data_IF_824948028145
#
_entry.id   IF_824948028145
#
_cell.length_a   1.000
_cell.length_b   1.000
_cell.length_c   1.000
_cell.angle_alpha   90.00
_cell.angle_beta   90.00
_cell.angle_gamma   90.00
#
_symmetry.space_group_name_H-M   'P 1'
#
loop_
_entity.id
_entity.type
_entity.pdbx_description
1 polymer ?
#
# COMPACT_ATOMS: atom_id res chain seq x y z
N UNK A 1 -26.60 19.78 40.75
CA UNK A 1 -27.88 20.04 39.43
C UNK A 1 -28.78 20.89 40.32
N UNK A 2 -29.67 21.56 39.44
CA UNK A 2 -30.63 22.61 40.02
C UNK A 2 -31.48 22.23 40.70
N UNK A 3 -32.19 20.88 41.26
CA UNK A 3 -32.44 20.33 42.38
C UNK A 3 -31.52 20.56 43.99
N UNK A 4 -30.33 20.28 44.20
CA UNK A 4 -29.57 20.63 44.90
C UNK A 4 -29.61 21.96 45.52
N UNK A 5 -29.61 23.23 44.22
CA UNK A 5 -29.30 24.25 44.45
C UNK A 5 -30.09 24.76 45.08
N UNK A 6 -31.71 24.24 44.59
CA UNK A 6 -32.72 24.79 45.36
C UNK A 6 -33.19 24.61 46.46
N UNK A 7 -32.72 22.93 46.87
CA UNK A 7 -32.94 22.08 48.23
C UNK A 7 -32.20 23.16 49.20
N UNK A 8 -30.88 23.29 48.51
CA UNK A 8 -30.08 24.07 49.92
C UNK A 8 -30.24 25.27 49.70
N UNK A 9 -30.75 26.10 48.93
CA UNK A 9 -31.01 27.71 49.08
C UNK A 9 -32.84 27.89 49.64
N UNK A 10 -33.56 27.30 49.53
CA UNK A 10 -34.69 26.77 50.32
C UNK A 10 -34.18 26.72 51.71
N UNK A 11 -33.21 25.53 52.10
CA UNK A 11 -32.90 24.94 53.06
C UNK A 11 -32.30 25.64 54.22
N UNK A 12 -31.26 26.34 53.87
CA UNK A 12 -30.19 27.68 53.83
C UNK A 12 -31.02 28.98 54.64
N UNK A 13 -32.34 28.91 53.84
CA UNK A 13 -32.76 30.26 53.79
C UNK A 13 -34.05 30.34 54.82
N UNK A 14 -34.67 29.03 54.99
CA UNK A 14 -35.04 28.25 56.26
C UNK A 14 -34.67 28.82 57.54
N UNK A 15 -33.88 27.83 57.78
CA UNK A 15 -32.68 27.78 58.71
C UNK A 15 -32.23 28.88 59.43
N UNK A 16 -31.91 30.25 58.25
CA UNK A 16 -31.19 31.42 58.57
C UNK A 16 -32.72 31.95 59.44
N UNK A 17 -33.56 32.22 58.82
CA UNK A 17 -35.46 32.77 59.31
C UNK A 17 -35.90 31.80 60.90
N UNK A 18 -35.60 30.86 60.64
CA UNK A 18 -35.68 30.10 61.68
C UNK A 18 -35.13 30.26 63.14
N UNK A 19 -33.64 30.35 62.77
CA UNK A 19 -32.52 31.03 63.71
C UNK A 19 -32.76 32.47 64.40
N UNK A 20 -33.51 33.27 63.50
CA UNK A 20 -33.82 34.68 63.45
C UNK A 20 -35.10 34.58 64.66
N UNK A 21 -35.90 34.18 64.44
CA UNK A 21 -37.26 33.55 64.64
C UNK A 21 -37.02 33.52 66.54
N UNK A 22 -36.01 32.39 66.30
CA UNK A 22 -35.98 31.93 67.78
C UNK A 22 -34.97 32.65 68.65
N UNK A 23 -34.03 33.40 67.90
CA UNK A 23 -33.61 34.68 69.37
C UNK A 23 -34.48 35.58 69.78
N UNK A 24 -35.56 35.75 68.53
CA UNK A 24 -36.55 37.09 69.00
C UNK A 24 -37.57 36.47 70.14
N UNK A 25 -37.69 34.82 70.04
CA UNK A 25 -38.82 34.28 70.84
C UNK A 25 -37.89 34.14 71.99
N UNK A 26 -36.45 33.95 72.39
CA UNK A 26 -35.80 33.82 73.46
C UNK A 26 -35.60 35.05 74.29
N UNK A 27 -35.95 36.22 73.71
CA UNK A 27 -36.01 37.67 74.11
C UNK A 27 -37.34 37.37 74.70
N UNK A 28 -38.61 37.79 73.91
CA UNK A 28 -39.92 37.51 74.78
C UNK A 28 -39.94 36.80 75.47
N UNK A 29 -39.61 35.37 75.35
CA UNK A 29 -39.67 34.54 76.90
C UNK A 29 -38.81 35.05 78.20
N UNK A 30 -38.15 35.84 77.73
CA UNK A 30 -37.00 36.24 78.95
C UNK A 30 -37.35 37.75 79.52
N UNK A 31 -38.18 37.85 78.47
CA UNK A 31 -38.90 39.66 78.89
C UNK A 31 -40.34 39.15 80.03
N UNK A 32 -40.72 38.01 80.03
CA UNK A 32 -41.59 37.62 80.85
C UNK A 32 -41.36 37.28 82.60
N UNK A 33 -40.05 37.15 82.63
CA UNK A 33 -39.45 37.19 84.01
C UNK A 33 -39.15 38.86 84.20
N UNK A 34 -39.93 39.83 84.31
CA UNK A 34 -39.39 40.92 84.11
C UNK A 34 -40.17 41.31 85.61
N UNK A 35 -41.17 40.80 85.94
CA UNK A 35 -42.67 40.56 86.84
C UNK A 35 -42.27 40.19 87.74
N UNK A 36 -41.10 38.98 87.69
CA UNK A 36 -40.53 38.64 89.28
C UNK A 36 -39.10 39.63 89.71
N UNK A 37 -38.83 40.57 89.71
CA UNK A 37 -37.68 41.09 89.81
C UNK A 37 -38.26 42.97 90.23
N UNK A 38 -39.62 43.62 89.18
CA UNK A 38 -40.26 44.85 89.66
C UNK A 38 -41.73 44.70 88.83
N UNK A 39 -42.53 45.72 89.90
CA UNK A 39 -43.52 46.18 89.44
C UNK A 39 -43.35 47.10 88.53
N UNK A 40 -42.29 48.02 88.05
CA UNK A 40 -42.49 48.96 86.72
C UNK A 40 -41.41 48.25 86.07
N UNK A 41 -41.88 47.21 85.33
CA UNK A 41 -40.94 46.61 83.77
C UNK A 41 -40.85 47.43 82.44
N UNK A 42 -41.17 48.35 82.59
CA UNK A 42 -40.47 49.46 81.38
C UNK A 42 -39.17 49.51 81.28
N UNK A 43 -38.42 49.41 81.88
CA UNK A 43 -36.93 49.44 81.49
C UNK A 43 -36.40 48.19 80.83
N UNK A 44 -37.22 46.70 81.32
CA UNK A 44 -36.99 45.49 80.67
C UNK A 44 -37.63 45.49 79.19
N UNK A 45 -38.26 45.88 79.10
CA UNK A 45 -39.34 46.01 78.17
C UNK A 45 -38.22 47.12 77.03
N UNK A 46 -37.74 48.23 77.00
CA UNK A 46 -36.98 49.10 76.42
C UNK A 46 -35.62 48.20 76.26
N UNK A 47 -35.27 47.05 76.97
CA UNK A 47 -33.99 46.33 77.27
C UNK A 47 -34.44 45.05 76.15
N UNK A 48 -35.51 44.28 75.90
CA UNK A 48 -36.00 43.44 75.15
C UNK A 48 -36.60 44.25 73.99
N UNK A 49 -36.82 45.36 73.85
CA UNK A 49 -36.82 46.42 72.69
C UNK A 49 -35.74 46.31 72.02
N UNK A 50 -34.41 46.68 72.33
CA UNK A 50 -33.09 46.88 72.22
C UNK A 50 -32.25 45.93 71.33
N UNK A 51 -32.40 44.55 72.39
CA UNK A 51 -31.53 43.36 72.23
C UNK A 51 -32.09 42.39 71.05
N UNK A 52 -33.76 42.21 70.61
CA UNK A 52 -34.54 41.88 69.79
C UNK A 52 -34.50 42.43 68.23
N UNK A 53 -34.27 43.91 68.79
CA UNK A 53 -34.28 44.70 67.57
C UNK A 53 -35.80 44.74 66.95
N UNK A 54 -36.54 44.98 68.13
CA UNK A 54 -38.34 44.87 67.84
C UNK A 54 -38.38 46.42 67.47
N UNK A 55 -39.92 46.82 66.82
CA UNK A 55 -39.88 48.27 66.80
C UNK A 55 -40.70 48.76 68.46
N UNK A 56 -41.07 47.65 68.94
CA UNK A 56 -41.73 47.64 70.38
C UNK A 56 -41.49 46.04 71.37
N UNK A 57 -40.91 46.43 72.53
CA UNK A 57 -41.58 45.34 73.61
C UNK A 57 -42.98 46.00 74.71
N UNK A 58 -43.76 45.02 74.98
CA UNK A 58 -44.55 45.36 75.29
C UNK A 58 -45.70 44.26 76.52
N UNK A 59 -46.34 44.40 77.52
CA UNK A 59 -47.32 43.48 78.04
C UNK A 59 -48.51 43.99 78.56
N UNK A 60 -49.65 43.39 77.61
CA UNK A 60 -51.13 43.49 78.29
C UNK A 60 -51.53 42.54 79.35
N UNK A 61 -51.83 43.45 80.00
CA UNK A 61 -52.22 42.47 81.44
C UNK A 61 -53.66 42.30 81.50
N UNK A 62 -54.09 40.86 82.46
CA UNK A 62 -55.20 40.69 82.37
C UNK A 62 -56.56 41.65 82.93
N UNK A 63 -55.97 42.55 83.52
CA UNK A 63 -57.07 43.74 84.07
C UNK A 63 -56.76 45.29 83.49
N UNK A 64 -56.22 44.77 82.12
CA UNK A 64 -56.79 45.58 81.10
C UNK A 64 -55.34 46.68 81.00
N UNK A 65 -54.54 46.75 82.22
CA UNK A 65 -53.47 47.99 81.70
C UNK A 65 -52.23 47.50 80.25
N UNK A 66 -51.69 48.21 80.21
CA UNK A 66 -51.08 48.62 78.93
C UNK A 66 -49.23 49.08 79.21
N UNK A 67 -48.82 48.34 78.97
CA UNK A 67 -46.82 48.27 79.91
C UNK A 67 -46.12 48.66 78.57
N UNK A 68 -45.13 49.56 77.73
CA UNK A 68 -44.62 49.57 77.14
C UNK A 68 -43.20 49.65 77.19
N UNK A 69 -42.22 49.58 76.50
CA UNK A 69 -40.64 49.62 76.44
C UNK A 69 -40.21 50.61 75.94
N UNK A 70 -40.88 51.23 74.50
CA UNK A 70 -40.85 52.96 74.37
C UNK A 70 -42.34 53.56 73.93
N UNK A 71 -41.84 54.66 74.53
CA UNK A 71 -43.54 55.34 74.78
C UNK A 71 -44.18 55.89 73.41
N UNK A 72 -45.20 54.85 72.74
CA UNK A 72 -45.70 55.16 71.38
C UNK A 72 -46.66 55.87 71.74
N UNK A 73 -47.67 56.42 71.32
CA UNK A 73 -49.37 56.73 71.07
C UNK A 73 -49.89 55.72 71.17
N UNK A 74 -50.96 55.50 71.85
CA UNK A 74 -51.84 54.57 72.29
C UNK A 74 -53.25 55.45 72.07
N UNK A 75 -53.95 54.60 71.23
CA UNK A 75 -55.31 54.96 70.97
C UNK A 75 -56.16 55.62 72.08
N UNK A 76 -57.19 56.49 72.27
CA UNK A 76 -58.10 56.43 73.16
C UNK A 76 -59.11 55.07 73.09
N UNK A 77 -59.27 54.73 74.63
CA UNK A 77 -59.60 53.36 74.40
C UNK A 77 -59.26 51.59 73.87
N UNK A 78 -58.20 51.69 73.73
CA UNK A 78 -57.34 51.03 73.25
C UNK A 78 -57.52 49.52 74.61
N UNK A 79 -57.83 48.64 74.25
CA UNK A 79 -57.81 47.69 75.25
C UNK A 79 -56.67 46.23 74.47
N UNK A 80 -55.84 45.85 75.34
CA UNK A 80 -54.78 45.18 74.49
C UNK A 80 -55.56 43.58 74.44
N UNK A 81 -56.38 43.31 75.31
CA UNK A 81 -57.12 41.94 75.56
C UNK A 81 -57.53 41.51 74.02
N UNK A 82 -58.48 42.77 73.76
CA UNK A 82 -59.38 42.68 72.13
C UNK A 82 -58.42 42.29 71.34
N UNK A 83 -57.12 42.31 71.17
CA UNK A 83 -56.04 42.19 69.88
C UNK A 83 -55.43 40.73 69.48
N UNK A 84 -55.32 40.36 68.29
CA UNK A 84 -55.02 38.78 68.04
C UNK A 84 -53.79 38.30 68.65
N UNK A 85 -52.57 39.37 68.68
CA UNK A 85 -51.54 39.00 69.69
C UNK A 85 -51.85 38.77 71.08
N UNK A 86 -53.15 38.87 71.72
CA UNK A 86 -53.04 38.64 73.53
C UNK A 86 -54.39 37.89 72.85
N UNK A 87 -55.17 37.37 72.33
CA UNK A 87 -56.26 36.22 72.19
C UNK A 87 -55.23 34.98 71.96
N UNK A 88 -54.26 34.81 70.96
CA UNK A 88 -54.13 33.78 70.77
C UNK A 88 -53.31 33.14 71.60
N UNK A 89 -52.23 33.53 72.09
CA UNK A 89 -51.25 33.64 73.05
C UNK A 89 -51.97 32.88 74.11
N UNK A 90 -53.15 33.40 74.76
CA UNK A 90 -54.02 33.39 75.61
C UNK A 90 -54.84 31.57 75.52
N UNK A 91 -55.51 31.73 74.64
CA UNK A 91 -56.27 30.51 74.45
C UNK A 91 -54.94 29.02 74.00
N UNK A 92 -54.35 29.41 73.20
CA UNK A 92 -52.79 28.03 73.02
C UNK A 92 -52.04 27.71 74.31
N UNK A 93 -51.75 28.73 75.12
CA UNK A 93 -50.78 29.08 76.27
C UNK A 93 -49.51 28.63 75.62
N UNK A 94 -48.93 29.27 74.40
CA UNK A 94 -47.81 29.01 74.08
C UNK A 94 -47.16 30.29 73.22
N UNK A 95 -45.89 30.50 73.16
CA UNK A 95 -45.52 31.69 72.38
C UNK A 95 -45.70 31.04 70.82
N UNK A 96 -46.17 32.41 70.58
CA UNK A 96 -47.08 32.28 69.10
C UNK A 96 -46.33 33.64 68.22
N UNK A 97 -46.36 33.48 67.00
CA UNK A 97 -45.99 34.62 65.63
C UNK A 97 -46.75 34.89 65.33
N UNK A 98 -47.76 35.97 65.64
CA UNK A 98 -49.22 36.14 64.54
C UNK A 98 -48.56 36.29 63.27
N UNK A 99 -50.05 36.37 62.50
CA UNK A 99 -50.28 36.74 60.54
C UNK A 99 -49.75 38.58 61.05
N UNK A 100 -49.15 39.05 60.03
CA UNK A 100 -48.90 40.81 59.68
C UNK A 100 -50.58 41.18 59.90
N UNK A 101 -50.38 42.64 60.84
CA UNK A 101 -51.41 43.65 60.90
C UNK A 101 -50.55 44.95 60.85
N UNK A 102 -51.93 45.85 60.68
CA UNK A 102 -51.24 46.84 61.19
C UNK A 102 -51.23 47.36 62.77
N UNK A 103 -49.81 47.49 62.81
CA UNK A 103 -49.63 48.56 64.22
C UNK A 103 -51.03 49.41 64.43
N UNK A 104 -51.35 50.12 65.50
CA UNK A 104 -52.27 50.76 66.47
C UNK A 104 -51.61 52.29 66.03
N UNK A 105 -50.27 52.14 66.59
CA UNK A 105 -49.85 53.34 66.90
C UNK A 105 -48.83 54.04 66.05
N UNK A 106 -48.08 53.15 64.85
CA UNK A 106 -47.45 53.50 63.62
C UNK A 106 -48.36 53.74 62.43
N UNK A 107 -49.21 52.31 62.36
CA UNK A 107 -49.89 52.28 61.09
C UNK A 107 -48.80 51.49 60.19
N UNK A 108 -47.61 51.05 60.62
CA UNK A 108 -46.75 49.84 59.83
C UNK A 108 -47.14 48.47 59.88
N UNK A 109 -47.02 47.83 59.00
CA UNK A 109 -47.09 46.08 58.78
C UNK A 109 -46.20 45.66 60.04
N UNK A 110 -46.87 45.28 61.07
CA UNK A 110 -45.70 44.38 62.33
C UNK A 110 -46.20 42.89 61.73
N UNK A 111 -45.62 42.51 62.99
CA UNK A 111 -46.00 40.59 63.19
C UNK A 111 -45.21 40.57 64.62
N UNK A 112 -46.28 40.13 65.80
CA UNK A 112 -46.11 40.10 66.74
C UNK A 112 -45.73 38.98 67.44
N UNK A 113 -44.53 38.06 67.77
CA UNK A 113 -44.04 37.38 69.03
C UNK A 113 -44.88 37.73 70.11
N UNK A 114 -45.45 36.80 70.42
CA UNK A 114 -46.38 37.38 71.49
C UNK A 114 -46.29 35.81 72.33
N UNK A 115 -46.53 36.11 73.74
CA UNK A 115 -46.28 34.89 74.54
C UNK A 115 -47.11 35.18 76.04
N UNK A 116 -48.02 33.98 76.33
CA UNK A 116 -48.73 34.29 78.03
C UNK A 116 -47.52 34.41 79.05
N UNK A 117 -47.94 34.86 80.13
CA UNK A 117 -47.46 35.16 81.55
C UNK A 117 -48.15 35.04 82.15
N UNK A 118 -47.61 34.07 83.71
CA UNK A 118 -48.52 34.23 85.03
C UNK A 118 -47.24 34.16 86.13
N UNK A 119 -47.25 35.78 86.22
CA UNK A 119 -45.54 35.43 87.64
C UNK A 119 -46.03 36.49 88.77
N UNK A 120 -45.55 36.22 89.81
CA UNK A 120 -45.90 37.36 91.02
C UNK A 120 -47.24 38.26 91.12
N UNK A 121 -47.97 37.05 90.69
CA UNK A 121 -49.68 37.74 90.89
C UNK A 121 -50.00 38.70 89.78
N UNK A 122 -49.12 38.66 88.60
CA UNK A 122 -49.25 39.11 87.37
C UNK A 122 -49.70 38.42 86.06
N UNK A 123 -50.70 38.55 85.19
CA UNK A 123 -51.26 37.99 84.11
C UNK A 123 -51.36 38.57 82.96
N UNK A 124 -50.90 37.92 82.48
CA UNK A 124 -51.27 38.79 80.70
C UNK A 124 -50.40 37.97 79.78
N UNK A 125 -50.00 38.80 78.52
CA UNK A 125 -49.49 38.60 77.40
C UNK A 125 -48.22 40.00 77.41
N UNK A 126 -46.87 38.96 77.30
CA UNK A 126 -46.13 40.14 76.54
C UNK A 126 -46.16 39.57 74.94
N UNK A 127 -45.74 41.14 74.19
CA UNK A 127 -45.68 41.15 72.75
C UNK A 127 -44.69 41.92 72.31
N UNK A 128 -44.04 41.39 71.18
CA UNK A 128 -43.08 42.42 70.56
C UNK A 128 -43.22 42.39 69.01
N UNK A 129 -43.13 43.48 68.66
CA UNK A 129 -43.47 43.97 67.31
C UNK A 129 -42.33 43.76 66.12
N UNK A 130 -42.28 42.89 65.84
CA UNK A 130 -41.29 42.98 64.59
C UNK A 130 -41.84 44.33 63.04
N UNK A 131 -41.15 45.24 62.52
CA UNK A 131 -41.27 45.59 61.60
C UNK A 131 -41.30 44.33 60.46
N UNK A 132 -42.21 44.44 59.55
CA UNK A 132 -42.49 43.36 58.58
C UNK A 132 -41.36 44.16 57.08
N UNK A 133 -41.10 45.14 57.08
CA UNK A 133 -40.84 45.67 55.91
C UNK A 133 -38.97 45.12 56.24
N UNK A 134 -38.75 44.79 57.35
CA UNK A 134 -37.38 43.70 57.57
C UNK A 134 -37.11 43.32 57.21
N UNK A 135 -38.21 42.10 57.73
CA UNK A 135 -38.49 40.87 56.68
C UNK A 135 -38.02 41.10 55.60
N UNK A 136 -39.12 41.42 54.92
CA UNK A 136 -39.55 41.73 53.09
C UNK A 136 -37.93 42.03 53.09
N UNK A 137 -37.39 43.39 53.09
CA UNK A 137 -36.16 43.32 52.87
C UNK A 137 -34.78 41.92 52.73
N UNK A 138 -35.04 41.32 53.86
CA UNK A 138 -34.13 40.19 53.96
C UNK A 138 -34.38 38.61 53.05
N UNK A 139 -35.83 38.89 52.55
CA UNK A 139 -36.04 37.76 51.72
C UNK A 139 -36.19 38.52 50.22
N UNK A 140 -35.89 39.68 49.83
CA UNK A 140 -35.70 40.10 48.87
C UNK A 140 -34.12 39.92 48.96
N UNK A 141 -33.49 40.30 49.43
CA UNK A 141 -31.93 40.13 49.14
C UNK A 141 -31.31 38.61 48.54
N UNK A 142 -32.45 37.87 48.52
CA UNK A 142 -31.90 36.39 48.13
C UNK A 142 -32.22 36.32 46.17
N UNK A 143 -32.77 37.63 45.68
CA UNK A 143 -32.88 37.68 44.95
C UNK A 143 -31.88 37.84 43.91
N UNK A 144 -31.93 36.79 42.73
CA UNK A 144 -30.78 37.15 41.83
C UNK A 144 -31.25 36.73 40.58
N UNK A 145 -30.75 36.87 38.94
CA UNK A 145 -30.99 36.51 37.90
C UNK A 145 -31.71 35.31 37.90
N UNK A 146 -33.03 35.38 37.22
CA UNK A 146 -33.95 34.33 37.24
C UNK A 146 -34.14 33.43 38.92
N UNK A 147 -34.07 34.13 39.80
CA UNK A 147 -34.01 33.38 41.30
C UNK A 147 -35.30 34.24 42.29
N UNK A 148 -35.85 34.30 42.50
CA UNK A 148 -36.34 34.78 43.78
C UNK A 148 -37.15 34.18 44.79
N UNK A 149 -37.48 34.99 45.93
CA UNK A 149 -38.03 34.14 47.21
C UNK A 149 -39.13 34.77 47.31
N UNK A 150 -40.19 34.30 48.39
CA UNK A 150 -41.04 34.75 49.11
C UNK A 150 -41.61 34.35 50.22
N UNK A 151 -42.77 35.13 51.26
CA UNK A 151 -43.18 33.86 52.23
C UNK A 151 -44.60 34.30 52.07
N UNK A 152 -45.05 32.63 53.04
CA UNK A 152 -46.36 32.96 52.20
C UNK A 152 -47.10 32.41 53.88
N UNK A 153 -48.24 32.78 54.83
CA UNK A 153 -48.65 32.25 55.78
C UNK A 153 -49.68 30.86 54.93
N UNK A 154 -50.15 30.26 56.46
CA UNK A 154 -50.83 28.86 55.72
C UNK A 154 -52.35 29.18 55.68
N UNK A 155 -52.56 30.44 55.41
CA UNK A 155 -53.77 30.57 54.88
C UNK A 155 -53.37 31.09 52.95
N UNK A 156 -52.63 30.96 52.48
CA UNK A 156 -51.97 31.97 51.38
C UNK A 156 -51.95 32.83 51.17
N UNK A 157 -52.03 33.72 52.14
CA UNK A 157 -51.44 35.51 52.08
C UNK A 157 -50.09 35.35 52.11
N UNK A 158 -49.86 36.54 50.92
CA UNK A 158 -48.30 36.94 51.16
C UNK A 158 -47.88 37.30 52.38
N UNK A 159 -46.40 37.16 53.04
CA UNK A 159 -46.16 37.84 54.04
C UNK A 159 -45.09 38.60 53.59
N UNK A 160 -44.12 37.94 52.59
CA UNK A 160 -43.19 39.02 51.86
C UNK A 160 -42.99 38.48 50.50
N UNK A 161 -42.72 40.12 49.92
CA UNK A 161 -42.41 39.53 48.52
C UNK A 161 -41.85 40.77 48.01
N UNK A 162 -40.89 40.58 46.56
CA UNK A 162 -39.86 41.54 46.20
C UNK A 162 -40.99 42.58 45.13
N UNK A 163 -42.46 42.03 44.90
CA UNK A 163 -43.59 43.22 44.39
C UNK A 163 -44.11 43.91 46.13
N UNK A 164 -43.84 44.57 46.54
CA UNK A 164 -44.38 44.93 47.91
C UNK A 164 -46.25 45.28 47.98
N UNK A 165 -46.46 45.35 46.92
CA UNK A 165 -48.05 45.79 46.33
C UNK A 165 -48.68 44.17 46.74
N UNK A 166 -48.20 43.18 46.67
CA UNK A 166 -48.99 41.27 46.93
C UNK A 166 -48.52 41.18 47.94
N UNK A 167 -48.11 42.22 49.26
CA UNK A 167 -48.12 42.14 50.31
C UNK A 167 -49.74 41.87 50.81
N UNK A 168 -50.04 41.20 51.96
CA UNK A 168 -51.16 40.38 52.57
C UNK A 168 -52.32 40.05 51.48
N UNK A 169 -52.03 40.00 49.48
CA UNK A 169 -52.78 39.73 48.86
C UNK A 169 -53.08 38.13 48.84
N UNK A 170 -54.09 37.21 48.20
CA UNK A 170 -53.22 36.00 47.96
C UNK A 170 -52.31 35.50 46.93
N UNK A 171 -51.45 34.64 47.33
CA UNK A 171 -50.42 34.04 46.29
C UNK A 171 -51.34 33.62 45.23
N UNK A 172 -52.24 33.40 44.87
CA UNK A 172 -52.79 33.36 43.50
C UNK A 172 -52.77 34.58 42.83
N UNK A 173 -52.47 35.71 43.04
CA UNK A 173 -51.74 37.37 42.30
C UNK A 173 -50.54 36.75 41.85
N UNK A 174 -49.41 35.79 42.31
CA UNK A 174 -48.13 35.73 42.00
C UNK A 174 -48.53 35.05 40.85
N UNK A 175 -49.35 33.58 40.89
CA UNK A 175 -49.68 32.95 39.67
C UNK A 175 -50.98 32.16 39.96
N UNK A 176 -52.16 32.00 39.23
CA UNK A 176 -53.28 31.46 38.96
C UNK A 176 -52.98 30.39 39.47
N UNK A 177 -51.99 29.50 39.10
CA UNK A 177 -51.80 27.87 39.56
C UNK A 177 -51.42 27.69 40.98
N UNK A 178 -51.28 28.33 41.58
CA UNK A 178 -50.78 28.80 43.26
C UNK A 178 -51.74 28.84 43.93
N UNK A 179 -52.13 28.36 45.18
CA UNK A 179 -52.71 28.31 46.43
C UNK A 179 -52.06 27.56 47.24
N UNK A 180 -52.88 27.89 48.58
CA UNK A 180 -52.40 27.37 49.92
C UNK A 180 -52.38 26.05 49.94
N UNK A 181 -52.70 24.97 49.16
CA UNK A 181 -52.64 23.99 49.30
C UNK A 181 -51.62 23.34 48.81
N UNK A 182 -51.51 24.02 47.38
CA UNK A 182 -49.57 23.80 46.52
C UNK A 182 -48.53 24.07 47.15
N UNK A 183 -48.29 25.30 47.82
CA UNK A 183 -47.33 25.71 48.81
C UNK A 183 -47.49 24.76 49.72
N UNK A 184 -48.37 24.61 50.67
CA UNK A 184 -48.22 22.89 51.52
C UNK A 184 -48.15 21.91 51.00
N UNK A 185 -48.38 21.65 49.99
CA UNK A 185 -47.56 20.15 49.31
C UNK A 185 -46.75 20.35 48.92
N UNK A 186 -46.18 21.04 48.67
CA UNK A 186 -44.82 21.80 48.04
C UNK A 186 -43.54 21.71 49.24
N UNK A 187 -44.23 21.78 50.57
CA UNK A 187 -43.06 22.04 51.62
C UNK A 187 -43.09 20.33 52.60
N UNK A 188 -43.98 19.35 51.84
CA UNK A 188 -43.90 18.43 52.63
C UNK A 188 -43.02 17.38 51.76
N UNK A 189 -42.99 17.32 50.23
CA UNK A 189 -42.03 16.99 49.61
C UNK A 189 -40.88 17.50 48.84
N UNK A 190 -39.37 16.83 49.65
CA UNK A 190 -38.22 17.35 49.54
C UNK A 190 -38.24 17.15 47.71
N UNK A 191 -38.82 18.37 47.05
CA UNK A 191 -38.38 18.58 45.21
C UNK A 191 -38.56 19.63 44.96
N UNK A 192 -38.81 19.97 44.15
CA UNK A 192 -39.17 21.34 43.19
C UNK A 192 -40.16 20.78 42.06
N UNK A 193 -41.30 21.51 42.06
CA UNK A 193 -42.68 21.32 40.80
C UNK A 193 -42.19 22.01 39.82
N UNK A 194 -42.15 21.54 38.61
CA UNK A 194 -42.10 22.27 37.50
C UNK A 194 -43.63 23.34 37.24
N UNK A 195 -43.56 24.54 37.30
CA UNK A 195 -44.83 25.35 36.89
C UNK A 195 -44.27 26.16 36.06
N UNK A 196 -45.48 26.74 35.16
CA UNK A 196 -45.49 28.48 34.64
C UNK A 196 -46.11 29.32 36.19
N UNK A 197 -44.77 30.31 35.84
CA UNK A 197 -45.30 31.53 36.65
C UNK A 197 -45.23 32.79 35.92
N UNK A 198 -46.20 33.48 35.66
CA UNK A 198 -46.06 34.48 35.42
C UNK A 198 -45.70 34.49 33.85
N UNK A 199 -45.95 33.05 33.29
CA UNK A 199 -45.52 32.96 31.59
C UNK A 199 -43.98 32.29 31.48
N UNK A 200 -43.71 32.70 32.18
CA UNK A 200 -42.54 31.68 32.34
C UNK A 200 -42.24 29.84 32.76
N UNK A 201 -41.21 29.56 32.68
CA UNK A 201 -41.66 27.71 33.02
C UNK A 201 -40.41 27.88 34.14
N UNK A 202 -40.60 27.75 35.25
CA UNK A 202 -40.11 27.76 36.60
C UNK A 202 -40.07 26.44 37.47
N UNK A 203 -39.16 26.40 38.42
CA UNK A 203 -38.86 25.83 39.12
C UNK A 203 -39.30 26.32 40.89
N UNK A 204 -40.34 25.53 41.32
CA UNK A 204 -41.00 25.68 42.98
C UNK A 204 -40.72 24.99 43.56
N UNK A 205 -40.14 25.26 45.19
CA UNK A 205 -40.10 24.64 45.97
C UNK A 205 -40.36 25.54 47.25
N UNK A 206 -40.84 24.89 47.93
CA UNK A 206 -41.81 25.86 49.64
C UNK A 206 -41.17 24.94 50.35
N UNK A 207 -40.98 25.45 51.76
CA UNK A 207 -40.56 24.63 53.21
C UNK A 207 -41.50 25.53 54.57
N UNK A 208 -41.70 25.11 55.15
CA UNK A 208 -42.34 25.74 56.38
C UNK A 208 -41.51 25.88 57.11
N UNK A 209 -41.90 27.47 57.59
CA UNK A 209 -40.59 27.76 58.43
C UNK A 209 -41.11 27.42 59.70
N UNK A 210 -40.15 26.88 60.71
CA UNK A 210 -40.50 26.49 62.10
C UNK A 210 -40.70 28.07 63.19
N UNK A 211 -41.61 27.32 64.34
CA UNK A 211 -42.61 28.14 64.95
C UNK A 211 -43.13 29.33 64.47
N UNK A 212 -43.53 29.37 63.18
CA UNK A 212 -45.02 30.21 62.38
C UNK A 212 -45.20 29.26 61.61
N UNK A 213 -46.52 30.10 61.12
CA UNK A 213 -47.31 29.47 59.68
C UNK A 213 -47.03 29.76 58.94
N UNK A 214 -45.56 30.27 58.20
CA UNK A 214 -45.22 30.81 57.20
C UNK A 214 -44.42 29.33 56.00
N UNK A 215 -44.96 29.55 55.05
CA UNK A 215 -44.02 29.02 54.17
C UNK A 215 -42.98 29.81 53.38
N UNK A 216 -41.88 29.29 53.38
CA UNK A 216 -40.68 30.52 52.36
C UNK A 216 -40.42 29.19 51.15
N UNK A 217 -40.83 30.24 50.15
CA UNK A 217 -41.03 29.53 48.42
C UNK A 217 -39.85 30.17 47.59
N UNK A 218 -39.43 29.55 47.09
CA UNK A 218 -38.30 29.76 46.28
C UNK A 218 -38.84 29.31 44.77
N UNK A 219 -38.44 30.29 43.87
CA UNK A 219 -39.01 30.10 42.14
C UNK A 219 -37.66 30.53 42.03
N UNK A 220 -37.38 29.41 40.71
CA UNK A 220 -36.08 29.48 39.56
C UNK A 220 -37.07 29.52 38.85
N UNK A 221 -37.02 30.63 37.69
CA UNK A 221 -36.56 30.50 36.00
C UNK A 221 -35.87 30.49 34.89
N UNK A 222 -36.35 28.90 34.72
CA UNK A 222 -35.30 28.37 34.08
C UNK A 222 -35.07 29.32 32.85
N UNK A 223 -35.62 30.22 31.89
CA UNK A 223 -35.17 30.95 31.03
C UNK A 223 -34.05 31.77 31.60
N UNK A 224 -34.09 32.59 32.50
CA UNK A 224 -32.99 33.65 32.95
C UNK A 224 -32.21 32.71 33.79
N UNK A 225 -32.01 32.11 34.59
CA UNK A 225 -30.94 30.97 34.93
C UNK A 225 -30.56 30.48 33.90
N UNK A 226 -30.87 29.73 33.17
CA UNK A 226 -29.89 28.69 32.25
C UNK A 226 -29.60 29.88 31.11
N UNK A 227 -29.66 30.98 30.73
CA UNK A 227 -29.51 32.05 29.77
C UNK A 227 -27.98 32.36 29.72
N UNK A 228 -27.28 32.31 30.50
CA UNK A 228 -25.68 32.48 30.89
C UNK A 228 -24.92 31.04 30.57
N UNK A 229 -25.94 29.73 30.52
CA UNK A 229 -25.57 28.73 30.32
C UNK A 229 -25.85 28.30 28.57
N UNK A 230 -26.89 28.99 28.33
CA UNK A 230 -26.90 28.48 26.93
C UNK A 230 -25.72 29.90 25.69
N UNK A 231 -25.37 31.07 26.63
CA UNK A 231 -24.15 31.40 25.95
C UNK A 231 -23.07 30.63 25.57
N UNK A 232 -22.53 30.12 27.14
CA UNK A 232 -21.28 29.28 26.89
C UNK A 232 -21.44 27.95 26.22
N UNK A 233 -22.41 27.33 26.04
CA UNK A 233 -22.50 26.09 24.62
C UNK A 233 -22.72 26.75 23.34
N UNK A 234 -23.01 27.68 23.13
CA UNK A 234 -23.23 28.44 22.12
C UNK A 234 -22.02 28.50 21.42
N UNK A 235 -20.91 29.24 22.73
CA UNK A 235 -19.39 29.57 22.22
C UNK A 235 -18.89 28.34 22.51
N UNK A 236 -18.63 26.99 22.76
CA UNK A 236 -18.21 26.11 22.96
C UNK A 236 -18.40 25.21 21.74
N UNK A 237 -19.64 25.35 21.28
CA UNK A 237 -20.22 24.59 20.01
C UNK A 237 -19.28 25.20 18.67
N UNK A 238 -19.26 26.99 18.59
CA UNK A 238 -18.40 27.27 17.79
C UNK A 238 -17.12 27.17 17.74
N UNK A 239 -15.91 27.00 19.05
CA UNK A 239 -15.18 26.73 19.31
C UNK A 239 -14.75 25.23 18.76
N UNK A 240 -15.77 24.38 18.60
CA UNK A 240 -15.30 23.42 18.51
C UNK A 240 -15.39 22.56 16.88
N UNK A 241 -16.49 23.48 16.24
CA UNK A 241 -16.51 24.15 14.89
C UNK A 241 -15.39 24.50 14.10
N UNK A 242 -14.94 25.48 14.90
CA UNK A 242 -13.77 25.87 14.03
C UNK A 242 -12.16 24.72 14.78
N UNK A 243 -12.06 24.49 15.64
CA UNK A 243 -11.47 22.70 16.02
C UNK A 243 -11.58 22.40 14.79
N UNK A 244 -12.26 21.98 14.03
CA UNK A 244 -12.91 20.80 13.43
C UNK A 244 -12.76 21.45 12.14
N UNK A 245 -12.49 22.52 11.80
CA UNK A 245 -12.43 23.10 10.22
C UNK A 245 -10.87 23.11 10.17
N UNK A 246 -9.82 24.03 11.32
CA UNK A 246 -8.60 23.63 11.25
C UNK A 246 -7.59 22.29 11.38
N UNK A 247 -8.35 21.27 12.00
CA UNK A 247 -8.11 19.71 11.73
C UNK A 247 -8.18 19.36 10.55
N UNK A 248 -9.55 19.45 10.05
CA UNK A 248 -9.62 19.13 8.50
C UNK A 248 -8.75 20.16 7.32
N UNK A 249 -8.26 21.25 7.48
CA UNK A 249 -7.70 21.91 6.63
C UNK A 249 -6.13 21.65 6.74
N UNK A 250 -5.40 21.43 8.20
CA UNK A 250 -4.12 20.65 8.71
C UNK A 250 -4.00 19.41 8.03
N UNK A 251 -5.16 18.42 7.55
CA UNK A 251 -5.09 16.93 7.18
C UNK A 251 -5.11 17.25 5.73
N UNK A 252 -6.02 18.16 5.26
CA UNK A 252 -6.26 17.87 3.62
C UNK A 252 -4.68 18.71 2.97
N UNK A 253 -4.14 19.59 4.38
CA UNK A 253 -2.55 20.05 3.74
C UNK A 253 -1.33 18.78 3.67
N UNK A 254 -1.84 17.95 4.48
CA UNK A 254 -0.52 17.18 5.32
C UNK A 254 -1.23 16.05 3.74
N UNK A 255 -2.09 15.54 4.11
CA UNK A 255 -1.73 14.50 3.05
C UNK A 255 -1.92 15.02 1.63
N UNK A 256 -2.53 16.33 0.52
CA UNK A 256 -1.77 16.93 -0.48
C UNK A 256 -0.31 16.80 -0.79
N UNK A 257 0.32 16.99 0.53
CA UNK A 257 1.97 17.09 0.01
C UNK A 257 2.24 16.29 0.20
N UNK A 258 1.91 14.95 1.21
CA UNK A 258 2.05 13.43 1.18
C UNK A 258 2.61 12.63 -0.06
N UNK A 259 1.06 12.84 -0.70
CA UNK A 259 0.57 12.18 -1.95
C UNK A 259 0.84 12.66 -3.31
N UNK A 260 1.15 14.49 -3.13
CA UNK A 260 1.80 14.76 -4.51
C UNK A 260 2.90 14.09 -5.05
N UNK A 261 3.75 13.50 -4.53
CA UNK A 261 4.82 12.13 -5.29
C UNK A 261 3.72 11.42 -6.29
N UNK A 262 2.90 10.76 -5.61
CA UNK A 262 2.12 9.14 -6.54
C UNK A 262 1.23 10.24 -7.99
N UNK A 263 1.07 11.53 -7.83
CA UNK A 263 1.17 12.12 -9.09
C UNK A 263 1.77 11.95 -10.67
N UNK A 264 3.36 12.39 -9.70
CA UNK A 264 4.59 12.28 -10.85
C UNK A 264 4.56 10.80 -11.38
N UNK A 265 4.77 10.47 -10.06
CA UNK A 265 4.82 9.28 -10.41
C UNK A 265 3.80 8.00 -11.20
N UNK A 266 2.66 8.60 -11.38
CA UNK A 266 1.65 8.26 -12.35
C UNK A 266 1.79 8.88 -13.55
N UNK A 267 2.34 9.82 -13.75
CA UNK A 267 2.45 10.74 -15.04
C UNK A 267 3.69 10.35 -15.62
N UNK A 268 4.61 9.84 -14.96
CA UNK A 268 6.08 8.89 -15.32
C UNK A 268 5.87 7.77 -15.94
N UNK A 269 4.78 6.87 -15.54
CA UNK A 269 4.56 5.84 -15.65
C UNK A 269 3.22 6.05 -17.00
N UNK A 270 2.24 6.80 -17.24
CA UNK A 270 1.72 7.41 -18.63
C UNK A 270 2.59 7.79 -19.76
N UNK A 271 3.49 8.37 -19.40
CA UNK A 271 4.59 8.70 -20.51
C UNK A 271 4.85 7.60 -20.99
N UNK A 272 5.64 6.78 -20.26
CA UNK A 272 6.10 5.46 -20.69
C UNK A 272 5.29 4.33 -21.18
N UNK A 273 4.00 4.43 -20.82
CA UNK A 273 3.23 3.13 -21.46
C UNK A 273 2.29 4.08 -22.61
N UNK A 274 2.14 5.32 -22.85
CA UNK A 274 1.56 5.95 -23.91
C UNK A 274 2.18 6.44 -24.44
N UNK A 275 3.18 7.23 -24.25
CA UNK A 275 4.35 7.79 -25.37
C UNK A 275 5.02 6.65 -25.86
N UNK A 276 6.01 7.40 -26.27
CA UNK A 276 6.94 7.03 -27.64
C UNK A 276 8.14 6.16 -26.74
N UNK A 277 7.72 5.37 -25.55
CA UNK A 277 8.68 4.50 -24.99
C UNK A 277 10.30 5.07 -24.37
N UNK A 278 10.05 6.65 -24.14
CA UNK A 278 11.63 7.06 -24.01
C UNK A 278 11.75 6.37 -22.47
N UNK A 279 12.97 5.62 -22.88
CA UNK A 279 13.25 5.08 -21.63
C UNK A 279 14.67 5.62 -20.84
N UNK A 280 14.73 6.95 -21.45
CA UNK A 280 15.61 8.02 -20.50
C UNK A 280 15.51 8.82 -19.40
N UNK A 281 13.78 8.93 -19.36
CA UNK A 281 13.20 9.15 -18.05
C UNK A 281 13.58 9.01 -17.07
N UNK A 282 13.63 9.76 -16.03
CA UNK A 282 13.68 9.26 -14.59
C UNK A 282 12.98 9.77 -13.50
N UNK A 283 12.29 9.46 -12.51
CA UNK A 283 11.56 10.02 -11.56
C UNK A 283 12.56 10.25 -10.40
N UNK A 284 12.30 11.28 -10.29
CA UNK A 284 13.20 12.40 -9.44
C UNK A 284 12.58 11.75 -7.40
N UNK A 285 13.71 11.13 -7.26
CA UNK A 285 13.17 11.02 -5.87
C UNK A 285 13.30 11.52 -4.31
N UNK A 286 12.54 12.34 -4.14
CA UNK A 286 12.68 13.45 -3.20
C UNK A 286 11.93 12.85 -1.80
N UNK A 287 11.70 11.41 -1.67
CA UNK A 287 11.29 10.97 -0.21
C UNK A 287 11.86 9.84 0.33
N UNK A 288 11.96 10.07 1.40
CA UNK A 288 12.49 8.52 1.95
C UNK A 288 11.36 7.90 2.47
N UNK A 289 10.29 7.81 2.38
CA UNK A 289 9.05 7.29 2.33
C UNK A 289 8.62 5.88 1.71
N UNK A 290 7.85 5.23 1.43
CA UNK A 290 7.65 4.05 1.10
C UNK A 290 7.25 4.63 -0.71
N UNK A 291 6.77 6.12 -0.94
CA UNK A 291 6.85 6.82 -2.29
C UNK A 291 8.09 6.45 -3.03
N UNK A 292 9.33 7.44 -2.33
CA UNK A 292 10.34 7.72 -2.53
C UNK A 292 11.09 5.39 -2.81
N UNK A 293 10.93 5.01 -1.95
CA UNK A 293 11.37 3.15 -1.98
C UNK A 293 10.61 3.14 -3.34
N UNK A 294 9.14 3.15 -3.95
CA UNK A 294 9.06 2.52 -4.86
C UNK A 294 9.51 3.60 -5.96
N UNK A 295 9.69 4.54 -6.19
CA UNK A 295 10.29 5.29 -7.35
C UNK A 295 11.47 4.91 -7.31
N UNK A 296 12.64 4.14 -6.87
CA UNK A 296 13.49 3.95 -7.32
C UNK A 296 13.50 2.35 -7.47
N UNK A 297 12.65 1.57 -7.27
CA UNK A 297 12.01 0.27 -8.13
C UNK A 297 11.81 0.33 -9.24
N UNK A 298 10.97 1.59 -9.63
CA UNK A 298 10.72 1.36 -10.95
C UNK A 298 12.21 2.89 -11.54
N UNK A 299 12.93 3.09 -11.55
CA UNK A 299 14.29 3.48 -11.71
C UNK A 299 15.20 2.22 -12.08
N UNK A 300 14.94 1.24 -11.12
CA UNK A 300 15.67 0.21 -11.63
C UNK A 300 14.88 -0.89 -12.84
N UNK A 301 13.99 -0.54 -13.07
CA UNK A 301 13.10 -1.05 -13.90
C UNK A 301 13.28 -0.81 -15.34
N UNK A 302 13.19 0.40 -15.34
CA UNK A 302 13.79 1.43 -16.48
C UNK A 302 15.08 1.14 -16.85
N UNK A 303 15.86 1.24 -16.18
CA UNK A 303 17.21 0.61 -16.28
C UNK A 303 17.23 -0.55 -16.84
N UNK A 304 16.72 -1.82 -16.28
CA UNK A 304 16.89 -3.11 -16.63
C UNK A 304 16.22 -3.09 -18.43
N UNK A 305 15.53 -2.27 -18.20
CA UNK A 305 14.63 -2.35 -19.93
C UNK A 305 15.38 -1.87 -21.05
N UNK A 306 16.42 -0.51 -20.60
CA UNK A 306 17.32 -0.42 -21.03
C UNK A 306 18.67 -1.23 -21.57
N UNK A 307 18.96 -2.08 -20.70
CA UNK A 307 19.99 -2.52 -20.75
C UNK A 307 19.74 -3.73 -22.10
N UNK A 308 18.44 -4.63 -21.86
CA UNK A 308 17.95 -5.49 -22.87
C UNK A 308 17.79 -4.72 -24.13
N UNK A 309 17.24 -3.48 -24.18
CA UNK A 309 17.23 -3.15 -25.59
C UNK A 309 18.60 -3.01 -26.24
N UNK A 310 19.16 -2.03 -25.45
CA UNK A 310 20.91 -2.11 -25.68
C UNK A 310 21.35 -3.48 -26.16
N UNK A 311 21.00 -5.02 -25.53
CA UNK A 311 21.58 -6.06 -26.06
C UNK A 311 20.92 -6.43 -27.42
N UNK A 312 19.56 -6.17 -27.54
CA UNK A 312 19.23 -6.52 -28.88
C UNK A 312 19.60 -5.27 -29.69
N UNK A 313 20.14 -4.03 -29.91
CA UNK A 313 20.43 -3.47 -30.88
C UNK A 313 21.74 -4.05 -30.83
N UNK A 314 22.26 -4.43 -30.25
CA UNK A 314 24.20 -4.90 -30.08
C UNK A 314 23.59 -6.55 -31.57
N UNK A 315 23.08 -6.96 -30.51
CA UNK A 315 22.70 -8.45 -31.28
C UNK A 315 22.09 -7.97 -32.62
N UNK A 316 21.32 -6.98 -32.67
CA UNK A 316 20.82 -6.82 -34.35
C UNK A 316 21.53 -6.56 -35.36
N UNK A 317 23.02 -5.91 -34.80
CA UNK A 317 24.39 -5.19 -35.60
C UNK A 317 24.81 -6.59 -35.97
N UNK A 318 25.17 -7.64 -35.04
CA UNK A 318 25.86 -8.67 -34.96
C UNK A 318 25.28 -9.28 -36.14
N UNK A 319 24.06 -9.71 -36.27
CA UNK A 319 23.12 -10.19 -37.09
C UNK A 319 23.30 -9.79 -38.55
N UNK A 320 22.91 -8.20 -38.73
CA UNK A 320 23.28 -7.95 -39.49
C UNK A 320 24.92 -8.08 -40.46
N UNK A 321 25.69 -7.93 -39.80
CA UNK A 321 27.53 -8.20 -40.10
C UNK A 321 28.07 -9.51 -40.62
N UNK A 322 26.87 -10.89 -39.86
CA UNK A 322 26.77 -11.76 -40.41
C UNK A 322 26.45 -12.20 -41.38
N UNK A 323 25.05 -11.70 -41.86
CA UNK A 323 24.33 -11.73 -42.97
C UNK A 323 24.94 -11.28 -44.27
N UNK A 324 25.93 -10.13 -44.37
CA UNK A 324 26.97 -9.60 -44.59
C UNK A 324 27.73 -10.48 -45.07
N UNK A 325 28.70 -11.10 -44.20
CA UNK A 325 29.60 -12.46 -44.43
C UNK A 325 29.06 -13.68 -44.74
N UNK A 326 27.69 -13.86 -44.67
CA UNK A 326 27.25 -14.83 -45.40
C UNK A 326 26.95 -14.58 -47.07
N UNK A 327 26.24 -13.52 -47.23
CA UNK A 327 26.11 -13.19 -48.57
C UNK A 327 27.34 -13.08 -49.71
N UNK A 328 28.65 -12.46 -48.47
CA UNK A 328 29.95 -12.91 -49.47
C UNK A 328 30.30 -14.18 -49.62
N UNK A 329 30.11 -14.58 -48.73
CA UNK A 329 30.71 -16.75 -49.38
C UNK A 329 29.86 -17.45 -49.95
N UNK A 330 28.21 -16.65 -50.22
CA UNK A 330 27.36 -17.36 -51.05
C UNK A 330 27.92 -17.23 -52.35
N UNK A 331 28.23 -15.81 -52.65
CA UNK A 331 28.76 -14.78 -54.40
C UNK A 331 30.16 -16.08 -54.21
N UNK A 332 31.18 -16.09 -53.75
CA UNK A 332 32.07 -16.42 -53.47
C UNK A 332 32.22 -18.19 -54.07
N UNK A 333 30.96 -18.67 -53.42
CA UNK A 333 30.73 -20.26 -53.54
C UNK A 333 30.03 -20.06 -55.01
N UNK A 334 29.50 -19.42 -55.25
CA UNK A 334 28.50 -19.41 -56.90
C UNK A 334 29.71 -18.68 -57.80
N UNK A 335 30.58 -17.85 -57.40
CA UNK A 335 31.95 -18.18 -58.64
C UNK A 335 32.97 -18.88 -58.55
N UNK A 336 33.26 -20.12 -57.75
CA UNK A 336 34.12 -21.11 -57.48
C UNK A 336 33.20 -22.63 -57.91
N UNK A 337 31.91 -22.50 -58.15
CA UNK A 337 31.11 -23.49 -58.67
C UNK A 337 31.00 -22.91 -60.71
N UNK A 338 31.20 -21.84 -60.83
CA UNK A 338 31.67 -21.50 -62.35
C UNK A 338 33.13 -22.28 -62.63
N UNK A 339 33.69 -21.91 -61.99
CA UNK A 339 35.29 -22.55 -62.28
C UNK A 339 35.10 -24.15 -62.45
N UNK A 340 34.32 -24.64 -61.11
CA UNK A 340 34.48 -25.82 -61.24
C UNK A 340 33.45 -26.61 -62.12
N UNK A 341 32.90 -25.83 -62.87
CA UNK A 341 31.55 -26.63 -63.96
C UNK A 341 32.60 -26.62 -65.13
N UNK A 342 33.62 -25.50 -65.39
CA UNK A 342 34.43 -25.36 -66.59
C UNK A 342 35.47 -26.55 -66.63
N UNK A 343 36.23 -26.70 -65.09
CA UNK A 343 37.38 -28.29 -64.92
C UNK A 343 36.20 -29.14 -65.52
N UNK A 344 35.09 -29.33 -65.13
CA UNK A 344 34.61 -30.82 -64.97
C UNK A 344 34.03 -31.20 -66.76
N UNK A 345 33.97 -29.63 -67.37
CA UNK A 345 33.77 -29.84 -68.65
C UNK A 345 34.78 -30.52 -70.00
N UNK A 346 35.97 -29.66 -69.01
CA UNK A 346 37.37 -29.98 -69.61
C UNK A 346 37.85 -31.42 -69.41
N UNK A 347 37.07 -32.33 -68.22
CA UNK A 347 37.54 -33.44 -67.69
C UNK A 347 36.60 -34.30 -68.61
N UNK A 348 35.41 -33.97 -68.76
CA UNK A 348 34.77 -34.66 -69.98
C UNK A 348 35.02 -34.96 -71.30
N UNK A 349 35.82 -33.56 -71.77
CA UNK A 349 36.74 -33.63 -72.84
C UNK A 349 37.64 -34.47 -73.06
N UNK A 350 38.35 -34.28 -72.05
CA UNK A 350 39.68 -35.24 -72.05
C UNK A 350 39.47 -36.95 -72.04
N UNK A 351 38.18 -37.19 -71.01
CA UNK A 351 37.97 -38.33 -70.98
C UNK A 351 37.52 -38.96 -72.47
N UNK A 352 36.47 -37.75 -73.15
CA UNK A 352 36.02 -38.52 -74.73
C UNK A 352 37.39 -38.76 -75.74
N UNK A 353 38.70 -37.70 -75.37
CA UNK A 353 39.60 -38.43 -76.00
C UNK A 353 40.30 -39.29 -75.87
N UNK A 354 40.93 -39.76 -74.39
CA UNK A 354 41.06 -40.81 -73.90
C UNK A 354 40.44 -41.84 -74.33
N UNK A 355 38.77 -42.13 -74.30
CA UNK A 355 38.54 -43.35 -75.21
C UNK A 355 38.41 -43.55 -76.23
N UNK A 356 38.36 -42.62 -77.07
CA UNK A 356 38.72 -42.39 -78.68
C UNK A 356 40.17 -43.53 -78.48
N UNK A 357 41.47 -42.43 -77.81
CA UNK A 357 42.59 -43.15 -78.29
C UNK A 357 42.99 -44.65 -77.52
N UNK A 358 42.19 -45.19 -76.56
CA UNK A 358 41.69 -46.40 -76.22
C UNK A 358 41.18 -47.37 -77.32
N UNK A 359 40.32 -46.79 -78.10
CA UNK A 359 39.47 -47.27 -79.24
C UNK A 359 40.90 -47.62 -80.41
N UNK A 360 41.73 -46.46 -80.38
CA UNK A 360 42.60 -46.82 -81.39
C UNK A 360 43.24 -47.55 -81.52
N UNK A 361 43.68 -47.63 -79.99
CA UNK A 361 44.82 -48.43 -78.98
C UNK A 361 44.66 -50.27 -79.68
N UNK A 362 43.06 -50.35 -79.32
CA UNK A 362 42.63 -51.85 -79.36
C UNK A 362 42.81 -52.01 -80.59
N UNK A 363 41.95 -50.85 -81.55
CA UNK A 363 42.24 -51.44 -83.01
C UNK A 363 43.98 -51.71 -83.56
N UNK A 364 44.88 -50.78 -83.32
CA UNK A 364 46.59 -51.07 -83.21
C UNK A 364 46.58 -52.55 -82.71
N UNK A 365 46.46 -52.81 -81.54
CA UNK A 365 46.76 -54.19 -81.18
C UNK A 365 46.03 -55.18 -82.12
N UNK A 366 44.65 -54.95 -82.45
CA UNK A 366 44.38 -56.07 -83.51
C UNK A 366 44.56 -56.25 -84.34
N UNK A 367 45.67 -55.44 -85.43
CA UNK A 367 45.97 -55.64 -86.46
C UNK A 367 47.75 -55.77 -86.80
N UNK A 368 48.25 -55.29 -85.33
CA UNK A 368 49.23 -56.30 -84.90
C UNK A 368 49.32 -57.64 -84.73
N UNK A 369 48.53 -58.04 -84.02
CA UNK A 369 47.55 -59.41 -83.99
C UNK A 369 48.18 -60.29 -85.71
N UNK A 370 46.81 -59.70 -85.98
CA UNK A 370 46.63 -60.23 -87.61
C UNK A 370 48.19 -60.44 -87.98
N UNK A 371 48.93 -59.24 -88.14
CA UNK A 371 49.78 -59.46 -88.93
C UNK A 371 51.13 -60.14 -88.71
N UNK A 372 51.35 -60.67 -87.00
CA UNK A 372 51.85 -61.54 -86.29
C UNK A 372 51.46 -63.09 -87.04
N UNK A 373 50.22 -63.20 -87.35
CA UNK A 373 49.67 -64.71 -87.48
C UNK A 373 50.19 -64.92 -88.90
N UNK A 374 49.78 -63.56 -89.57
CA UNK A 374 50.02 -63.71 -91.15
C UNK A 374 51.67 -63.82 -91.22
N UNK A 375 52.92 -63.79 -90.21
CA UNK A 375 53.64 -63.64 -90.34
C UNK A 375 54.65 -64.68 -89.84
N UNK A 376 53.83 -65.79 -89.27
CA UNK A 376 53.81 -66.65 -88.46
C UNK A 376 53.42 -67.88 -89.74
N UNK A 377 52.50 -67.77 -90.37
CA UNK A 377 52.03 -68.29 -91.73
C UNK A 377 53.07 -68.77 -92.62
N UNK A 378 53.74 -66.95 -93.20
CA UNK A 378 54.52 -66.99 -93.95
C UNK A 378 55.81 -67.70 -93.49
N UNK A 379 56.61 -67.59 -92.35
CA UNK A 379 57.71 -68.23 -92.12
C UNK A 379 57.25 -69.91 -91.91
N UNK A 380 55.96 -70.32 -92.08
CA UNK A 380 55.59 -72.06 -92.07
C UNK A 380 56.21 -72.45 -93.34
N UNK A 381 55.69 -71.50 -94.22
CA UNK A 381 55.38 -71.80 -95.42
C UNK A 381 57.20 -71.14 -96.13
N UNK A 382 57.86 -70.83 -95.74
CA UNK A 382 59.47 -70.24 -95.51
C UNK A 382 60.18 -71.76 -95.58
N UNK A 383 59.83 -72.19 -94.11
CA UNK A 383 59.80 -73.77 -93.54
C UNK A 383 59.96 -74.53 -94.44
N UNK A 384 58.99 -74.91 -95.52
CA UNK A 384 58.53 -75.86 -96.40
C UNK A 384 59.00 -75.93 -97.78
N UNK A 385 60.03 -74.19 -97.71
CA UNK A 385 60.69 -74.15 -99.20
C UNK A 385 61.91 -74.72 -98.95
N UNK A 386 62.25 -74.16 -97.51
CA UNK A 386 63.99 -74.96 -97.06
C UNK A 386 63.83 -76.47 -97.08
N UNK A 387 63.10 -76.65 -96.13
CA UNK A 387 62.77 -78.24 -96.18
C UNK A 387 62.87 -78.75 -97.84
N UNK A 388 62.06 -78.32 -99.19
CA UNK A 388 62.59 -78.44 -100.83
C UNK A 388 63.77 -78.28 -101.05
N UNK A 389 64.48 -77.19 -100.73
CA UNK A 389 65.74 -76.99 -100.97
C UNK A 389 66.86 -77.89 -100.36
N UNK A 390 66.61 -78.63 -99.61
CA UNK A 390 67.75 -79.33 -98.39
C UNK A 390 67.77 -80.56 -99.54
N UNK A 391 65.97 -80.88 -99.89
CA UNK A 391 65.89 -82.43 -100.50
C UNK A 391 66.63 -82.55 -101.88
N UNK A 392 66.95 -81.02 -102.66
CA UNK A 392 67.16 -81.00 -103.66
C UNK A 392 68.64 -81.20 -103.76
N UNK A 393 69.10 -80.43 -102.83
CA UNK A 393 70.42 -80.30 -102.76
C UNK A 393 71.20 -81.70 -102.01
N UNK A 394 70.52 -83.03 -101.32
CA UNK A 394 70.48 -84.11 -100.72
C UNK A 394 70.60 -84.66 -102.33
N UNK A 395 69.59 -84.71 -103.34
CA UNK A 395 69.47 -85.38 -104.75
C UNK A 395 70.70 -84.73 -106.10
N UNK A 396 70.97 -83.81 -105.70
CA UNK A 396 72.57 -82.99 -106.84
C UNK A 396 73.26 -83.27 -106.13
N UNK A 397 73.69 -83.70 -104.65
CA UNK A 397 75.02 -84.45 -104.28
C UNK A 397 75.33 -85.97 -104.71
N UNK A 398 74.15 -86.65 -104.93
CA UNK A 398 73.70 -88.25 -105.38
C UNK A 398 74.41 -87.80 -106.57
N UNK A 399 73.69 -87.17 -107.53
CA UNK A 399 74.18 -87.04 -108.88
C UNK A 399 75.59 -86.57 -109.08
N UNK A 400 75.94 -85.74 -108.42
CA UNK A 400 77.36 -85.53 -108.16
C UNK A 400 78.33 -86.37 -108.36
N UNK A 401 78.28 -87.30 -107.56
CA UNK A 401 78.75 -88.39 -107.06
C UNK A 401 78.83 -89.50 -107.55
N UNK A 402 77.73 -89.94 -108.07
CA UNK A 402 77.62 -90.32 -109.55
C UNK A 402 78.30 -89.96 -110.40
N UNK A 403 78.26 -89.06 -111.24
CA UNK A 403 79.16 -88.23 -112.25
C UNK A 403 80.26 -88.77 -111.79
N UNK A 404 81.17 -88.46 -110.55
CA UNK A 404 82.67 -88.96 -109.92
C UNK A 404 82.96 -90.26 -110.37
N UNK A 405 82.07 -91.17 -110.38
CA UNK A 405 82.37 -92.84 -110.31
C UNK A 405 82.50 -92.74 -111.90
N UNK A 406 81.37 -92.31 -113.23
CA UNK A 406 81.88 -92.35 -114.41
C UNK A 406 82.96 -91.91 -114.90
N UNK A 407 83.58 -90.50 -114.30
CA UNK A 407 84.81 -89.99 -114.87
C UNK A 407 86.23 -90.89 -114.46
N UNK A 408 86.16 -91.80 -113.30
CA UNK A 408 87.29 -92.57 -112.65
C UNK A 408 87.20 -93.61 -113.51
N UNK A 409 86.17 -94.15 -113.75
CA UNK A 409 85.78 -95.13 -114.76
C UNK A 409 86.23 -95.18 -116.15
N UNK A 410 86.26 -93.75 -116.83
CA UNK A 410 86.90 -93.38 -118.09
C UNK A 410 88.45 -93.24 -117.77
N UNK A 411 88.94 -92.53 -116.37
CA UNK A 411 89.96 -92.23 -116.76
C UNK A 411 91.19 -93.89 -116.87
N UNK A 412 90.36 -95.01 -116.01
CA UNK A 412 90.93 -96.54 -116.35
C UNK A 412 91.20 -96.54 -117.71
N UNK A 413 89.67 -96.35 -118.26
CA UNK A 413 89.91 -96.88 -119.78
C UNK A 413 90.96 -96.24 -120.38
N UNK A 414 91.21 -94.81 -119.94
CA UNK A 414 92.14 -94.05 -120.86
C UNK A 414 93.94 -94.67 -120.50
N UNK A 415 94.15 -95.25 -119.49
CA UNK A 415 95.14 -95.99 -119.27
C UNK A 415 95.44 -97.32 -119.93
N UNK A 416 94.53 -98.04 -119.72
CA UNK A 416 94.83 -98.99 -121.02
C UNK A 416 94.83 -98.88 -122.28
N UNK A 417 94.13 -97.55 -122.69
CA UNK A 417 94.75 -97.62 -123.67
C UNK A 417 96.19 -97.25 -124.21
N UNK A 418 96.88 -96.04 -123.18
CA UNK A 418 97.75 -96.05 -123.08
C UNK A 418 99.02 -97.16 -123.24
N UNK A 419 98.47 -98.25 -122.26
CA UNK A 419 99.23 -99.55 -122.23
C UNK A 419 99.42 -100.17 -123.41
N UNK A 420 98.57 -100.14 -124.33
CA UNK A 420 98.52 -100.95 -125.81
C UNK A 420 99.23 -100.16 -126.22
N UNK A 421 99.40 -98.75 -126.07
CA UNK A 421 100.16 -98.03 -127.18
C UNK A 421 101.47 -98.32 -127.22
N UNK A 422 101.79 -98.57 -125.67
CA UNK A 422 103.31 -99.06 -125.08
C UNK A 422 103.66 -100.28 -126.13
N UNK A 423 102.52 -101.25 -126.01
CA UNK A 423 102.95 -102.55 -126.72
C UNK A 423 103.32 -102.13 -128.35
N UNK A 424 102.39 -101.26 -128.86
CA UNK A 424 102.71 -101.30 -130.16
C UNK A 424 104.57 -100.76 -130.72
N UNK A 425 104.69 -99.52 -129.58
CA UNK A 425 106.26 -99.19 -130.01
C UNK A 425 107.40 -100.04 -129.84
N UNK A 426 106.88 -100.93 -128.77
CA UNK A 426 107.87 -101.94 -128.19
C UNK A 426 108.30 -103.04 -129.44
N UNK A 427 107.21 -103.26 -129.85
CA UNK A 427 107.59 -104.22 -131.56
C UNK A 427 108.06 -103.21 -132.57
N UNK A 428 108.01 -102.53 -132.97
CA UNK A 428 108.17 -101.47 -133.95
C UNK A 428 109.82 -101.23 -133.93
N UNK A 429 110.50 -101.05 -132.74
CA UNK A 429 112.13 -100.92 -132.19
C UNK A 429 112.66 -102.58 -133.02
N UNK A 430 111.79 -103.37 -132.03
CA UNK A 430 112.58 -105.04 -131.90
C UNK A 430 112.66 -105.41 -133.70
N UNK A 431 111.42 -104.34 -134.75
CA UNK A 431 111.66 -105.34 -136.31
C UNK A 431 112.83 -104.16 -136.96
N UNK A 432 113.22 -103.26 -136.80
CA UNK A 432 114.33 -102.18 -137.11
C UNK A 432 115.06 -102.66 -136.98
N UNK A 433 115.64 -103.41 -135.55
CA UNK A 433 116.95 -104.10 -135.20
C UNK A 433 117.82 -105.54 -135.94
N UNK A 434 116.50 -105.97 -136.46
CA UNK A 434 116.75 -107.47 -137.31
C UNK A 434 117.48 -106.86 -138.77
N UNK A 435 116.92 -106.05 -139.29
CA UNK A 435 117.47 -105.35 -140.68
C UNK A 435 118.60 -104.79 -140.82
N UNK A 436 118.87 -104.02 -139.82
CA UNK A 436 120.45 -104.12 -139.49
C UNK A 436 121.84 -104.80 -139.60
N UNK A 437 121.55 -105.94 -139.16
CA UNK A 437 121.97 -106.88 -138.62
C UNK A 437 122.78 -107.54 -139.98
N UNK A 438 121.37 -107.93 -140.82
CA UNK A 438 121.77 -108.82 -142.25
C UNK A 438 122.61 -108.10 -143.10
N UNK A 439 122.39 -106.77 -142.51
CA UNK A 439 123.27 -105.68 -144.18
C UNK A 439 124.84 -105.93 -143.45
N UNK A 440 125.32 -106.09 -142.46
CA UNK A 440 126.75 -106.36 -141.92
C UNK A 440 127.58 -107.22 -142.65
N UNK A 441 126.55 -108.18 -142.81
CA UNK A 441 127.66 -109.87 -142.78
C UNK A 441 127.47 -110.16 -143.92
N UNK A 442 127.17 -108.81 -144.92
CA UNK A 442 127.55 -109.38 -146.74
C UNK A 442 128.33 -108.67 -147.17
N UNK A 443 129.36 -107.73 -146.50
CA UNK A 443 130.10 -106.74 -146.65
C UNK A 443 131.60 -107.14 -146.56
N UNK A 444 131.72 -108.59 -145.76
CA UNK A 444 132.66 -108.86 -145.18
C UNK A 444 133.02 -109.96 -145.83
N UNK A 445 132.77 -110.44 -146.82
CA UNK A 445 133.05 -111.50 -147.82
C UNK A 445 134.19 -111.01 -149.22
N UNK A 446 134.60 -110.13 -148.62
CA UNK A 446 134.95 -109.48 -149.97
C UNK A 446 136.26 -109.22 -151.10
N UNK A 447 137.16 -109.32 -149.64
CA UNK A 447 138.74 -108.76 -150.06
C UNK A 447 140.04 -108.71 -149.80
N UNK A 448 139.99 -110.54 -149.71
CA UNK A 448 141.24 -111.38 -149.47
C UNK A 448 141.30 -112.44 -150.10
N UNK A 449 141.17 -112.29 -151.97
CA UNK A 449 141.84 -112.55 -152.51
C UNK A 449 142.58 -111.72 -153.66
N UNK A 450 143.62 -111.14 -154.15
CA UNK A 450 144.28 -110.73 -154.90
C UNK A 450 145.15 -109.70 -153.84
N UNK A 451 146.86 -109.44 -153.20
CA UNK A 451 147.78 -110.08 -154.23
C UNK A 451 148.61 -110.78 -153.05
N UNK A 452 149.66 -111.59 -153.56
CA UNK A 452 150.81 -112.32 -152.59
C UNK A 452 152.17 -111.34 -152.23
N UNK A 453 152.79 -111.55 -151.06
CA UNK A 453 154.04 -110.73 -150.53
C UNK A 453 153.36 -109.82 -148.91
#
# INVERSE_FOLDING_TARGET
>A
SIQQYSTTLTEANVSGIEKWIEGRINVVNAAKDAFKYTDDPKSYFTQSTNAGRFQIAYAGLSDGRFLQGVDLPVPEGYDPRTRDWYKVPTSTGKTVVTEPYGDVATNDLVVTIASPFNTNGYSGVIGADLNLNTLINDVVSIEQPGVYAFLVDGNGKIVAHRDRDLTLKSVANVSQNLSANKIKSLSQDPGFEEMSIDGAESLLSAKKVPHTDWYFTVVIDKSQSFASYRSLLRQSAIFGLIQLAVIAFVAMFVIKKALAPLTTLSSAMEALSKGDGDLTQRITVNSKDEIGTLAHHVNAFIAKLQEIVRDIADSSSQLNEQSEVSTNVARQTSDGLTVQLHEISQIATAVHEMSATAEEVANNAQMTADSAISSTENCEQGKRVIIRNQDSITNLAQQVENASGIIQELEKNALDINAILSTISDIAEQTNLLALNAAIEAARAGEQVVASQ
#
